data_IF_120675039612
#
_entry.id   IF_120675039612
#
_cell.length_a   1.000
_cell.length_b   1.000
_cell.length_c   1.000
_cell.angle_alpha   90.00
_cell.angle_beta   90.00
_cell.angle_gamma   90.00
#
_symmetry.space_group_name_H-M   'P 1'
#
loop_
_entity.id
_entity.type
_entity.pdbx_description
1 polymer ?
#
# COMPACT_ATOMS: atom_id res chain seq x y z
N UNK A 1 25.92 -11.94 7.86
CA UNK A 1 26.65 -10.37 7.62
C UNK A 1 25.62 -10.27 5.97
N UNK A 2 24.62 -9.86 6.27
CA UNK A 2 24.02 -9.28 4.88
C UNK A 2 24.43 -7.91 4.59
N UNK A 3 25.44 -7.66 4.02
CA UNK A 3 25.71 -6.39 3.15
C UNK A 3 25.07 -5.51 2.50
N UNK A 4 24.40 -4.21 3.06
CA UNK A 4 23.89 -3.11 2.68
C UNK A 4 23.76 -2.73 0.66
N UNK A 5 22.72 -3.08 0.44
CA UNK A 5 22.24 -2.31 -0.91
C UNK A 5 21.00 -1.25 -0.05
N UNK A 6 21.25 -0.54 0.63
CA UNK A 6 20.59 0.74 0.83
C UNK A 6 20.61 1.16 -0.53
N UNK A 7 19.76 1.15 -1.45
CA UNK A 7 19.53 1.65 -2.94
C UNK A 7 18.73 2.83 -3.10
N UNK A 8 19.48 4.16 -2.69
CA UNK A 8 18.90 5.05 -3.15
C UNK A 8 17.87 6.07 -2.46
N UNK A 9 17.83 6.55 -1.60
CA UNK A 9 16.84 7.85 -1.75
C UNK A 9 17.61 8.83 -2.44
N UNK A 10 16.04 8.58 -3.63
CA UNK A 10 16.45 9.75 -4.60
C UNK A 10 16.65 11.05 -4.56
N UNK A 11 17.75 11.49 -4.59
CA UNK A 11 17.43 13.19 -4.49
C UNK A 11 16.34 13.74 -4.95
N UNK A 12 15.17 14.32 -4.35
CA UNK A 12 13.79 14.87 -4.94
C UNK A 12 14.06 16.01 -5.28
N UNK A 13 13.95 16.20 -6.61
CA UNK A 13 14.30 18.16 -7.14
C UNK A 13 12.90 18.87 -6.82
N UNK A 14 13.13 19.73 -6.59
CA UNK A 14 12.36 21.05 -6.13
C UNK A 14 11.20 21.15 -6.14
N UNK A 15 10.47 21.49 -5.03
CA UNK A 15 9.56 21.66 -4.74
C UNK A 15 8.94 22.66 -6.11
N UNK A 16 7.82 22.22 -6.58
CA UNK A 16 6.96 22.91 -7.28
C UNK A 16 7.14 24.60 -7.62
N UNK A 17 6.76 25.16 -8.14
CA UNK A 17 6.64 26.83 -7.88
C UNK A 17 5.94 27.17 -6.81
N UNK A 18 4.84 26.66 -7.14
CA UNK A 18 3.59 26.94 -5.83
C UNK A 18 3.62 26.15 -4.13
N UNK A 19 4.85 25.60 -4.01
CA UNK A 19 5.35 24.97 -3.17
C UNK A 19 4.46 23.51 -3.18
N UNK A 20 4.88 23.04 -1.40
CA UNK A 20 3.78 21.45 -1.37
C UNK A 20 2.57 22.04 -1.22
N UNK A 21 1.85 20.36 -1.38
CA UNK A 21 -0.17 20.61 -1.15
C UNK A 21 -0.26 20.22 0.08
N UNK A 22 0.68 19.84 0.94
CA UNK A 22 0.79 19.80 2.54
C UNK A 22 1.94 19.10 2.85
N UNK A 23 2.17 19.62 3.83
CA UNK A 23 3.45 19.86 4.83
C UNK A 23 4.11 18.19 5.08
N UNK A 24 3.21 17.54 4.75
CA UNK A 24 3.27 15.78 5.00
C UNK A 24 3.06 15.50 3.93
N UNK A 25 3.12 16.11 2.48
CA UNK A 25 3.07 15.35 1.27
C UNK A 25 3.92 14.01 0.91
N UNK A 26 5.38 14.22 1.39
CA UNK A 26 5.74 12.65 1.37
C UNK A 26 5.56 11.94 1.83
N UNK A 27 5.08 11.79 2.99
CA UNK A 27 4.30 11.05 3.98
C UNK A 27 3.06 10.01 2.78
N UNK A 28 2.41 10.85 2.90
CA UNK A 28 1.07 10.77 1.39
C UNK A 28 1.20 9.82 0.87
N UNK A 29 2.38 10.57 0.04
CA UNK A 29 3.27 9.28 -1.32
C UNK A 29 3.69 8.18 -1.07
N UNK A 30 4.40 7.62 0.38
CA UNK A 30 4.65 6.81 0.88
C UNK A 30 3.01 5.80 1.30
N UNK A 31 2.32 6.02 1.52
CA UNK A 31 1.31 5.34 1.65
C UNK A 31 0.13 5.42 0.44
N UNK A 32 0.73 5.88 -0.07
CA UNK A 32 -0.35 6.03 -1.83
C UNK A 32 0.28 4.74 -2.34
N UNK A 33 2.11 5.12 -2.57
CA UNK A 33 2.86 3.45 -3.32
C UNK A 33 2.76 2.24 -2.21
N UNK A 34 2.26 1.96 -0.94
CA UNK A 34 2.01 0.94 -0.16
C UNK A 34 0.95 0.47 -0.62
N UNK A 35 -0.46 1.30 -0.74
CA UNK A 35 -1.70 0.68 -1.53
C UNK A 35 -1.84 -0.12 -2.96
N UNK A 36 -0.46 0.88 -3.44
CA UNK A 36 -0.64 0.16 -4.63
C UNK A 36 0.24 -1.16 -4.84
N UNK A 37 1.06 -0.91 -4.06
CA UNK A 37 1.90 -2.29 -4.01
C UNK A 37 1.52 -3.00 -3.35
N UNK A 38 0.88 -3.38 -2.61
CA UNK A 38 -0.44 -4.11 -1.92
C UNK A 38 -1.26 -4.65 -2.91
N UNK A 39 -2.08 -3.68 -3.77
CA UNK A 39 -2.63 -4.09 -4.73
C UNK A 39 -2.44 -5.36 -5.87
N UNK A 40 -0.64 -5.36 -5.50
CA UNK A 40 -0.03 -6.21 -6.58
C UNK A 40 -0.52 -7.91 -6.11
N UNK A 41 -1.10 -8.33 -5.23
CA UNK A 41 -1.72 -9.43 -4.57
C UNK A 41 -2.94 -9.49 -5.06
N UNK A 42 -3.34 -8.80 -6.26
CA UNK A 42 -4.76 -9.21 -7.05
C UNK A 42 -6.02 -9.05 -6.33
N UNK A 43 -6.27 -8.77 -5.20
CA UNK A 43 -7.46 -8.29 -4.48
C UNK A 43 -7.20 -7.32 -3.17
N UNK A 44 -8.19 -6.76 -2.90
CA UNK A 44 -8.16 -6.20 -1.56
C UNK A 44 -7.90 -6.27 -0.52
N UNK A 45 -6.77 -6.24 0.21
CA UNK A 45 -6.35 -6.62 0.99
C UNK A 45 -7.09 -5.82 2.65
N UNK A 46 -8.15 -6.97 3.09
CA UNK A 46 -8.42 -6.73 4.53
C UNK A 46 -8.08 -6.88 6.02
N UNK A 47 -7.17 -5.90 6.38
CA UNK A 47 -6.41 -5.93 7.28
C UNK A 47 -5.38 -4.88 7.41
N UNK A 48 -4.53 -4.60 8.77
CA UNK A 48 -4.00 -3.51 8.72
C UNK A 48 -2.38 -3.94 8.86
N UNK A 49 -1.88 -3.05 7.75
CA UNK A 49 -0.43 -2.33 7.39
C UNK A 49 -0.07 -1.71 8.35
N UNK A 50 1.47 -2.09 8.44
CA UNK A 50 2.27 -1.07 9.02
C UNK A 50 3.86 -1.48 8.54
N UNK A 51 4.43 -0.30 8.40
CA UNK A 51 5.29 -0.27 7.53
C UNK A 51 6.55 1.23 7.94
N UNK A 52 7.82 0.55 8.57
CA UNK A 52 8.64 1.06 9.17
C UNK A 52 9.50 1.98 7.78
N UNK A 53 9.84 2.59 7.57
CA UNK A 53 10.81 3.00 6.39
C UNK A 53 10.67 1.62 5.15
N UNK A 54 9.39 2.06 5.42
CA UNK A 54 8.62 0.57 3.66
C UNK A 54 9.30 1.59 2.35
N UNK A 55 9.35 0.46 1.04
CA UNK A 55 9.91 1.05 -0.05
C UNK A 55 8.92 -0.40 -0.84
N UNK A 56 9.13 -0.01 -1.91
CA UNK A 56 8.53 -0.79 -2.88
C UNK A 56 9.49 -2.34 -2.85
N UNK A 57 10.35 -2.81 -2.98
CA UNK A 57 10.94 -3.80 -3.01
C UNK A 57 10.48 -4.59 -1.19
N UNK A 58 10.48 -3.70 -0.22
CA UNK A 58 9.74 -4.73 1.06
C UNK A 58 8.61 -4.62 0.80
N UNK A 59 7.78 -3.72 0.20
CA UNK A 59 5.85 -3.98 0.10
C UNK A 59 6.07 -5.20 -0.85
N UNK A 60 6.45 -5.55 -1.84
CA UNK A 60 6.88 -6.70 -2.87
C UNK A 60 7.20 -8.01 -2.11
N UNK A 61 8.12 -7.75 -1.13
CA UNK A 61 8.61 -9.01 -0.97
C UNK A 61 7.50 -9.87 0.56
N UNK A 62 6.87 -8.67 1.22
CA UNK A 62 5.47 -8.82 1.59
C UNK A 62 4.16 -9.52 1.11
N UNK A 63 3.71 -8.73 -0.22
CA UNK A 63 3.02 -9.28 -1.10
C UNK A 63 3.19 -11.00 -1.26
N UNK A 64 4.62 -11.11 -1.71
CA UNK A 64 4.82 -12.39 -2.11
C UNK A 64 5.02 -13.58 -0.87
N UNK A 65 4.99 -13.50 -0.04
CA UNK A 65 5.21 -14.48 1.12
C UNK A 65 3.97 -14.68 1.93
N UNK A 66 2.90 -12.99 1.76
CA UNK A 66 1.47 -13.35 1.99
C UNK A 66 0.68 -14.15 1.01
N UNK A 67 1.13 -14.17 -0.22
CA UNK A 67 0.97 -15.02 -1.54
C UNK A 67 1.28 -16.87 -1.28
N UNK A 68 2.52 -16.39 -0.84
CA UNK A 68 3.23 -17.94 -0.31
C UNK A 68 2.53 -19.06 0.70
N UNK A 69 2.04 -18.06 1.49
CA UNK A 69 1.53 -18.71 2.68
C UNK A 69 -0.21 -18.80 3.01
N UNK A 70 -0.56 -19.74 2.37
CA UNK A 70 -2.05 -19.63 1.63
C UNK A 70 -2.76 -20.27 3.23
N UNK A 71 -2.28 -20.38 4.30
CA UNK A 71 -3.29 -20.69 6.04
C UNK A 71 -3.09 -18.54 6.39
N UNK A 72 -2.26 -17.95 5.88
CA UNK A 72 -2.54 -16.88 6.23
C UNK A 72 -3.71 -15.85 6.00
N UNK A 73 -4.32 -16.16 5.35
CA UNK A 73 -5.39 -15.45 4.73
C UNK A 73 -6.35 -16.18 3.95
N UNK A 74 -7.38 -15.60 4.08
CA UNK A 74 -8.66 -16.46 3.21
C UNK A 74 -9.45 -15.12 2.47
N UNK A 75 -10.24 -15.95 0.59
CA UNK A 75 -11.12 -14.95 -0.17
C UNK A 75 -12.33 -14.84 0.84
N UNK A 76 -12.59 -13.96 1.17
CA UNK A 76 -14.37 -12.97 1.54
C UNK A 76 -14.85 -12.50 0.32
N UNK A 77 -16.25 -12.89 0.27
CA UNK A 77 -16.98 -12.01 -0.91
C UNK A 77 -18.39 -11.48 0.58
N UNK A 78 -18.81 -10.57 0.17
CA UNK A 78 -19.72 -9.66 1.07
C UNK A 78 -20.78 -9.47 -0.20
N UNK A 79 -21.91 -10.19 0.02
CA UNK A 79 -23.14 -10.02 -1.10
C UNK A 79 -23.74 -8.91 -0.49
N UNK A 80 -24.73 -7.86 -1.16
CA UNK A 80 -24.68 -6.78 -1.39
C UNK A 80 -26.29 -6.36 0.23
N UNK A 81 -27.05 -7.82 -0.04
CA UNK A 81 -28.02 -8.71 0.97
C UNK A 81 -28.03 -9.33 2.39
N UNK A 82 -26.51 -9.71 2.36
CA UNK A 82 -27.03 -10.95 3.37
C UNK A 82 -26.11 -10.53 4.71
N UNK A 83 -24.65 -9.55 4.54
CA UNK A 83 -23.81 -9.00 5.41
C UNK A 83 -22.63 -7.85 4.59
N UNK A 84 -22.92 -6.62 5.08
CA UNK A 84 -22.04 -5.31 5.36
C UNK A 84 -20.76 -6.00 5.42
N UNK A 85 -19.62 -5.51 4.46
CA UNK A 85 -18.38 -5.44 4.98
C UNK A 85 -18.06 -4.73 5.70
N UNK A 86 -17.04 -5.31 6.43
CA UNK A 86 -16.36 -4.69 7.76
C UNK A 86 -15.95 -2.80 7.63
N UNK A 87 -15.51 -2.71 6.07
CA UNK A 87 -15.11 -1.31 5.69
C UNK A 87 -15.94 -1.04 4.67
N UNK A 88 -16.27 0.56 4.80
CA UNK A 88 -17.15 1.20 3.61
C UNK A 88 -16.50 1.58 2.33
N UNK A 89 -16.69 0.82 1.43
CA UNK A 89 -16.30 1.26 0.06
C UNK A 89 -16.89 2.23 -0.29
N UNK A 90 -16.25 3.60 -0.58
CA UNK A 90 -16.67 4.99 -1.75
C UNK A 90 -16.93 4.42 -2.64
N UNK A 91 -18.44 4.77 -3.48
CA UNK A 91 -18.56 5.11 -4.61
C UNK A 91 -17.77 5.42 -5.59
N UNK A 92 -17.10 5.37 -6.30
CA UNK A 92 -15.86 5.51 -7.35
C UNK A 92 -16.29 7.03 -7.55
N UNK A 93 -15.78 7.98 -7.80
CA UNK A 93 -16.17 9.41 -8.51
C UNK A 93 -15.63 8.99 -10.00
N UNK A 94 -16.59 8.61 -10.97
CA UNK A 94 -16.67 8.57 -12.09
C UNK A 94 -16.59 10.00 -12.50
N UNK A 95 -15.96 10.84 -13.16
CA UNK A 95 -15.56 12.21 -13.80
C UNK A 95 -16.49 11.86 -15.30
#
# INVERSE_FOLDING_TARGET
RLDGQCHRARRVPRAQRDGLRYRDEFVRHKILDAVGDLYLAGHQVLGAYTGYKSGHALNNKLVRALLAEHEAWESVSFEPDGSSPPLAYGMPAYA
#
